data_IF_901582480348
#
_entry.id   IF_901582480348
#
_cell.length_a   1.000
_cell.length_b   1.000
_cell.length_c   1.000
_cell.angle_alpha   90.00
_cell.angle_beta   90.00
_cell.angle_gamma   90.00
#
_symmetry.space_group_name_H-M   'P 1'
#
loop_
_entity.id
_entity.type
_entity.pdbx_description
1 polymer ?
#
# COMPACT_ATOMS: atom_id res chain seq x y z
N UNK A 1 -13.39 -22.66 7.10
CA UNK A 1 -15.04 -22.32 6.14
C UNK A 1 -14.19 -21.15 5.48
N UNK A 2 -14.34 -21.28 3.98
CA UNK A 2 -14.01 -20.28 3.50
C UNK A 2 -14.28 -18.83 3.71
N UNK A 3 -14.50 -17.76 3.62
CA UNK A 3 -14.51 -16.44 4.11
C UNK A 3 -15.85 -16.29 2.68
N UNK A 4 -16.89 -15.94 2.62
CA UNK A 4 -17.11 -15.26 1.43
C UNK A 4 -17.16 -14.13 1.07
N UNK A 5 -16.00 -13.99 -0.07
CA UNK A 5 -15.89 -12.92 -0.38
C UNK A 5 -17.28 -11.76 -0.75
N UNK A 6 -16.92 -10.38 -0.46
CA UNK A 6 -17.75 -9.44 -0.49
C UNK A 6 -18.06 -9.07 -1.83
N UNK A 7 -18.97 -8.53 -2.69
CA UNK A 7 -18.70 -8.48 -3.92
C UNK A 7 -18.50 -6.82 -3.75
N UNK A 8 -19.10 -5.39 -3.32
CA UNK A 8 -18.46 -4.37 -2.77
C UNK A 8 -19.20 -3.68 -3.30
N UNK A 9 -19.26 -2.75 -3.36
CA UNK A 9 -19.93 -1.33 -4.24
C UNK A 9 -19.20 -1.26 -5.22
N UNK A 10 -20.04 -0.43 -6.50
CA UNK A 10 -19.16 -0.52 -7.37
C UNK A 10 -18.87 1.07 -7.81
N UNK A 11 -19.18 1.93 -6.52
CA UNK A 11 -19.22 3.28 -6.84
C UNK A 11 -19.34 3.65 -5.22
N UNK A 12 -18.64 4.75 -5.00
CA UNK A 12 -18.78 5.44 -3.87
C UNK A 12 -19.98 5.87 -2.93
N UNK A 13 -21.16 6.25 -3.97
CA UNK A 13 -21.93 6.64 -3.54
C UNK A 13 -23.11 5.23 -3.37
N UNK A 14 -23.06 4.53 -4.02
CA UNK A 14 -23.39 3.01 -3.59
C UNK A 14 -23.09 2.18 -2.01
N UNK A 15 -21.69 2.61 -1.42
CA UNK A 15 -21.22 2.00 -0.19
C UNK A 15 -22.49 2.42 1.23
N UNK A 16 -23.22 1.06 1.46
CA UNK A 16 -23.88 1.23 3.11
C UNK A 16 -23.39 2.05 3.50
N UNK A 17 -23.91 2.77 4.24
CA UNK A 17 -23.17 3.29 5.82
C UNK A 17 -22.59 2.42 6.82
N UNK A 18 -23.06 0.98 7.00
CA UNK A 18 -22.22 0.52 8.03
C UNK A 18 -21.58 -0.48 7.68
N UNK A 19 -21.43 -0.42 6.40
CA UNK A 19 -20.03 -0.90 5.02
C UNK A 19 -18.42 0.36 5.86
N UNK A 20 -19.39 1.54 5.19
CA UNK A 20 -18.14 2.50 5.64
C UNK A 20 -17.76 2.81 6.56
N UNK A 21 -18.52 2.83 7.78
CA UNK A 21 -18.34 2.76 9.28
C UNK A 21 -17.45 1.50 9.63
N UNK A 22 -17.48 0.38 9.05
CA UNK A 22 -16.59 -0.54 9.55
C UNK A 22 -15.56 -1.05 8.89
N UNK A 23 -15.34 -0.55 7.27
CA UNK A 23 -13.93 0.09 6.77
C UNK A 23 -13.15 1.16 7.33
N UNK A 24 -14.38 2.10 7.47
CA UNK A 24 -13.35 3.21 8.61
C UNK A 24 -12.72 3.18 10.07
N UNK A 25 -13.06 1.89 10.66
CA UNK A 25 -12.61 1.35 11.80
C UNK A 25 -11.73 0.30 11.87
N UNK A 26 -11.35 -0.19 10.12
CA UNK A 26 -10.14 -1.09 9.85
C UNK A 26 -10.58 -2.50 10.38
N UNK A 27 -11.93 -2.91 10.51
CA UNK A 27 -12.25 -4.31 11.08
C UNK A 27 -12.64 -4.65 9.59
N UNK A 28 -12.65 -4.95 8.14
CA UNK A 28 -12.86 -5.13 7.21
C UNK A 28 -11.74 -4.75 5.85
N UNK A 29 -12.01 -5.65 5.38
CA UNK A 29 -10.55 -5.41 3.74
C UNK A 29 -12.06 -4.61 2.94
N UNK A 30 -11.63 -4.07 1.96
CA UNK A 30 -12.49 -3.13 0.66
C UNK A 30 -12.64 -4.51 0.15
N UNK A 31 -13.70 -4.25 -0.50
CA UNK A 31 -13.96 -5.54 -1.50
C UNK A 31 -13.71 -4.60 -3.03
N UNK A 32 -13.94 -3.34 -3.30
CA UNK A 32 -13.44 -2.70 -4.36
C UNK A 32 -12.77 -1.45 -4.29
N UNK A 33 -12.38 -1.21 -5.33
CA UNK A 33 -11.21 0.08 -5.70
C UNK A 33 -12.05 1.06 -5.08
N UNK A 34 -13.51 1.14 -5.31
CA UNK A 34 -14.11 2.46 -5.09
C UNK A 34 -14.50 2.61 -3.67
N UNK A 35 -14.48 1.29 -2.72
CA UNK A 35 -14.57 1.31 -1.01
C UNK A 35 -13.09 1.50 -0.30
N UNK A 36 -11.87 1.43 -1.07
CA UNK A 36 -11.07 1.87 -0.59
C UNK A 36 -10.65 3.20 -0.84
N UNK A 37 -11.10 3.78 -2.12
CA UNK A 37 -11.01 5.82 -2.41
C UNK A 37 -12.16 6.16 -1.71
N UNK A 38 -13.15 5.49 -0.96
CA UNK A 38 -14.45 6.37 0.26
C UNK A 38 -13.35 5.98 1.44
N UNK A 39 -12.81 4.95 2.28
CA UNK A 39 -12.35 5.26 3.58
C UNK A 39 -11.42 6.13 3.67
N UNK A 40 -11.97 7.03 4.93
CA UNK A 40 -11.49 8.20 5.30
C UNK A 40 -10.04 7.48 6.04
N UNK A 41 -9.13 8.04 5.72
CA UNK A 41 -8.10 7.70 6.40
C UNK A 41 -7.50 8.33 7.68
N UNK A 42 -7.91 9.73 7.95
CA UNK A 42 -7.55 10.09 9.31
C UNK A 42 -8.66 9.22 10.14
N UNK A 43 -10.06 9.06 9.97
CA UNK A 43 -10.51 8.26 10.76
C UNK A 43 -9.98 6.78 10.85
N UNK A 44 -9.80 6.08 9.92
CA UNK A 44 -9.04 4.88 10.02
C UNK A 44 -7.63 4.51 10.82
N UNK A 45 -6.81 6.03 10.58
CA UNK A 45 -5.56 5.70 12.13
C UNK A 45 -6.42 6.45 13.12
N UNK A 46 -6.89 7.34 13.46
CA UNK A 46 -7.86 7.27 14.81
C UNK A 46 -8.17 6.48 15.43
N UNK A 47 -9.02 5.58 14.70
CA UNK A 47 -9.42 4.72 15.19
C UNK A 47 -8.46 3.45 15.48
N UNK A 48 -7.36 3.24 14.72
CA UNK A 48 -6.73 2.37 14.86
C UNK A 48 -5.47 2.25 15.49
N UNK A 49 -4.67 3.82 15.62
CA UNK A 49 -3.62 4.25 16.47
C UNK A 49 -4.26 5.68 17.35
N UNK A 50 -4.86 5.67 18.18
CA UNK A 50 -5.61 6.72 18.80
C UNK A 50 -4.55 7.77 19.29
N UNK A 51 -3.44 7.31 19.05
CA UNK A 51 -2.18 8.32 19.73
C UNK A 51 -2.08 9.05 18.36
N UNK A 52 -2.32 8.83 17.36
CA UNK A 52 -1.78 9.92 15.90
C UNK A 52 -3.09 10.59 15.60
N UNK A 53 -4.18 10.49 16.51
CA UNK A 53 -5.46 11.55 16.30
C UNK A 53 -5.15 12.75 15.57
N UNK A 54 -3.94 13.37 16.23
CA UNK A 54 -4.02 15.39 15.79
C UNK A 54 -3.16 15.13 14.72
N UNK A 55 -2.14 14.33 14.49
CA UNK A 55 -1.28 14.23 13.08
C UNK A 55 -2.00 13.76 12.10
N UNK A 56 -2.80 12.76 11.94
CA UNK A 56 -4.25 11.90 11.25
C UNK A 56 -4.88 13.43 10.37
N UNK A 57 -5.15 14.57 11.20
CA UNK A 57 -5.39 15.73 10.65
C UNK A 57 -4.54 16.31 9.41
N UNK A 58 -3.57 16.01 9.31
CA UNK A 58 -2.71 16.24 8.60
C UNK A 58 -2.93 15.64 6.79
N UNK A 59 -3.58 14.68 7.00
CA UNK A 59 -4.39 13.82 6.13
C UNK A 59 -4.97 14.70 4.76
N UNK A 60 -5.03 15.15 3.88
CA UNK A 60 -5.39 15.75 3.14
C UNK A 60 -6.83 14.81 2.25
N UNK A 61 -7.74 14.87 2.96
CA UNK A 61 -8.77 13.83 2.07
C UNK A 61 -9.38 14.07 0.33
N UNK A 62 -8.76 15.32 -0.05
CA UNK A 62 -9.04 15.86 -1.27
C UNK A 62 -8.05 15.55 -2.19
N UNK A 63 -6.78 14.89 -1.30
CA UNK A 63 -5.59 14.22 -2.45
C UNK A 63 -5.32 13.16 -2.89
N UNK A 64 -5.02 12.96 -4.07
CA UNK A 64 -5.26 11.68 -4.86
C UNK A 64 -4.36 10.80 -3.76
N UNK A 65 -5.12 9.00 -3.78
CA UNK A 65 -5.18 8.39 -3.31
C UNK A 65 -3.42 7.78 -2.86
N UNK A 66 -2.54 8.02 -4.02
CA UNK A 66 -0.88 7.39 -3.59
C UNK A 66 -0.42 9.07 -2.64
N UNK A 67 -0.53 10.05 -2.70
CA UNK A 67 -0.08 10.99 -1.69
C UNK A 67 -0.99 10.77 -0.02
N UNK A 68 -1.75 10.02 0.05
CA UNK A 68 -2.77 9.85 1.18
C UNK A 68 -1.91 8.62 2.05
N UNK A 69 -1.88 7.39 1.09
CA UNK A 69 -0.73 6.48 1.49
C UNK A 69 0.21 6.94 2.12
N UNK A 70 0.97 7.88 1.45
CA UNK A 70 2.49 8.30 1.33
C UNK A 70 2.40 8.46 3.07
N UNK A 71 1.28 9.80 2.90
CA UNK A 71 1.40 10.61 4.24
C UNK A 71 0.98 9.94 5.32
N UNK A 72 0.15 9.03 5.27
CA UNK A 72 -0.21 8.03 6.19
C UNK A 72 1.02 7.29 6.87
N UNK A 73 1.80 6.92 5.41
CA UNK A 73 2.99 5.91 6.27
C UNK A 73 3.89 7.48 6.90
N UNK A 74 4.40 8.41 6.62
CA UNK A 74 4.96 9.34 7.02
C UNK A 74 4.61 9.39 9.00
N UNK A 75 3.26 9.98 8.76
CA UNK A 75 3.23 10.10 10.17
C UNK A 75 3.08 8.91 10.75
N UNK A 76 3.25 7.76 10.63
CA UNK A 76 3.16 6.26 11.05
C UNK A 76 4.64 6.28 11.13
N UNK A 77 5.72 6.51 10.21
CA UNK A 77 7.66 6.74 10.74
C UNK A 77 7.56 7.37 11.90
N UNK A 78 7.22 8.69 11.85
CA UNK A 78 7.51 9.78 12.62
C UNK A 78 7.62 9.31 14.32
N UNK A 79 6.37 8.56 14.21
CA UNK A 79 5.99 8.06 15.92
C UNK A 79 6.51 7.18 15.72
N UNK A 80 6.66 5.89 15.46
CA UNK A 80 7.27 4.91 15.36
C UNK A 80 8.46 4.06 14.67
N UNK A 81 9.03 4.84 13.86
CA UNK A 81 9.61 4.05 12.85
C UNK A 81 8.85 2.86 12.36
N UNK A 82 9.81 1.83 12.16
CA UNK A 82 9.60 0.41 11.61
C UNK A 82 8.71 -0.34 12.50
N UNK A 83 8.46 0.29 13.98
CA UNK A 83 7.64 -0.81 15.20
C UNK A 83 6.72 -1.34 15.29
N UNK A 84 6.09 -0.77 13.87
CA UNK A 84 4.64 -1.06 14.00
C UNK A 84 4.50 -1.91 12.79
N UNK A 85 5.39 -2.49 11.49
CA UNK A 85 5.57 -3.14 10.63
C UNK A 85 4.80 -4.20 10.76
N UNK A 86 5.16 -4.93 11.32
CA UNK A 86 4.55 -6.74 11.60
C UNK A 86 3.14 -6.38 12.03
N UNK A 87 2.79 -5.84 13.22
CA UNK A 87 1.22 -5.55 12.81
C UNK A 87 0.23 -5.05 12.05
N UNK A 88 1.16 -3.73 11.48
CA UNK A 88 0.05 -3.54 10.14
C UNK A 88 0.00 -4.68 8.73
N UNK A 89 1.05 -5.18 8.84
CA UNK A 89 1.32 -6.31 7.59
C UNK A 89 0.28 -7.60 8.01
N UNK A 90 -0.44 -7.73 9.13
CA UNK A 90 -1.12 -8.37 9.84
C UNK A 90 -2.32 -8.14 9.39
N UNK A 91 -2.57 -6.85 9.39
CA UNK A 91 -3.56 -6.26 10.01
C UNK A 91 -5.09 -6.89 9.07
N UNK A 92 -6.67 -7.01 9.55
CA UNK A 92 -7.44 -7.18 8.65
C UNK A 92 -7.62 -5.75 8.12
N UNK A 93 -7.56 -4.80 7.74
CA UNK A 93 -7.72 -3.81 7.07
C UNK A 93 -6.78 -3.92 6.04
N UNK A 94 -7.04 -4.14 4.30
CA UNK A 94 -6.42 -3.66 3.40
C UNK A 94 -5.10 -2.55 3.28
N UNK A 95 -6.16 -1.27 3.78
CA UNK A 95 -5.64 -0.49 3.70
C UNK A 95 -3.97 0.12 5.24
N UNK A 96 -4.33 -0.29 6.34
CA UNK A 96 -3.14 -0.66 7.11
C UNK A 96 -2.04 -1.64 6.34
N UNK A 97 -2.46 -2.69 5.84
CA UNK A 97 -1.41 -3.38 4.73
C UNK A 97 -0.98 -2.43 3.83
N UNK A 98 -1.34 -1.76 3.39
CA UNK A 98 -0.96 -0.85 2.37
C UNK A 98 0.21 0.05 2.58
N UNK A 99 -0.25 0.34 4.43
CA UNK A 99 0.29 1.39 5.00
C UNK A 99 1.29 0.83 5.35
N UNK A 100 1.98 -0.45 5.21
CA UNK A 100 3.06 -1.34 5.52
C UNK A 100 3.94 -0.99 4.32
N UNK A 101 3.08 -1.59 3.37
CA UNK A 101 4.01 -1.37 2.10
C UNK A 101 4.86 -0.06 2.02
N UNK A 102 4.26 1.39 2.09
CA UNK A 102 4.69 2.73 2.04
C UNK A 102 5.68 2.99 3.13
N UNK A 103 5.53 2.53 4.21
CA UNK A 103 6.48 2.46 5.40
C UNK A 103 7.95 1.58 5.74
N UNK A 104 7.75 0.12 4.72
CA UNK A 104 8.99 -0.44 4.43
C UNK A 104 9.54 0.72 2.88
N UNK A 105 9.19 1.03 2.24
CA UNK A 105 9.40 1.55 0.91
C UNK A 105 9.92 3.22 1.55
N UNK A 106 9.43 4.05 2.48
CA UNK A 106 10.11 5.46 2.97
C UNK A 106 11.17 5.07 3.53
N UNK A 107 11.63 3.86 4.47
CA UNK A 107 12.97 3.94 5.47
C UNK A 107 13.78 4.45 4.40
N UNK A 108 15.28 5.25 4.41
CA UNK A 108 15.88 5.09 3.46
C UNK A 108 17.02 4.61 4.29
N UNK A 109 17.09 3.76 5.61
CA UNK A 109 18.21 2.95 5.78
C UNK A 109 18.15 1.56 5.21
N UNK A 110 16.81 1.11 4.51
CA UNK A 110 16.47 -0.20 4.15
C UNK A 110 17.09 -0.10 2.59
N UNK A 111 18.22 -1.10 2.29
CA UNK A 111 18.31 -1.56 1.02
C UNK A 111 17.59 -1.95 -0.02
N UNK A 112 17.18 -1.60 -1.23
CA UNK A 112 16.57 -2.17 -2.42
C UNK A 112 16.60 -3.29 -1.72
N UNK A 113 17.09 -4.15 -1.54
CA UNK A 113 17.08 -5.34 -1.97
C UNK A 113 16.53 -5.85 -0.54
N UNK A 114 16.57 -6.00 0.29
CA UNK A 114 15.68 -5.71 1.89
C UNK A 114 14.23 -5.01 1.91
N UNK A 115 14.49 -4.40 0.91
CA UNK A 115 12.98 -3.74 0.71
C UNK A 115 12.21 -4.98 0.05
N UNK A 116 12.41 -5.34 -0.56
CA UNK A 116 12.14 -6.73 -1.92
C UNK A 116 12.06 -7.66 -0.55
N UNK A 117 12.76 -7.95 0.03
CA UNK A 117 12.39 -9.34 0.99
C UNK A 117 11.13 -8.91 1.95
N UNK A 118 11.32 -7.83 2.54
CA UNK A 118 9.68 -7.45 3.51
C UNK A 118 8.37 -7.15 2.86
N UNK A 119 8.79 -6.77 1.47
CA UNK A 119 7.94 -6.38 0.52
C UNK A 119 7.14 -7.75 0.18
N UNK A 120 7.94 -8.87 0.26
CA UNK A 120 7.11 -10.18 -0.41
C UNK A 120 5.76 -10.75 0.52
N UNK A 121 5.94 -10.52 1.74
CA UNK A 121 4.22 -10.87 2.09
C UNK A 121 3.17 -10.45 1.95
N UNK A 122 3.90 -9.18 1.48
CA UNK A 122 2.51 -7.71 0.84
C UNK A 122 2.57 -7.87 -0.60
N UNK A 123 3.55 -8.26 -1.44
CA UNK A 123 3.25 -8.49 -2.54
C UNK A 123 2.29 -9.97 -2.98
N UNK A 124 2.65 -10.70 -2.18
CA UNK A 124 1.94 -12.08 -2.07
C UNK A 124 0.28 -12.19 -1.59
N UNK A 125 -0.40 -10.75 -1.00
CA UNK A 125 -1.24 -10.76 -0.21
C UNK A 125 -2.63 -11.24 -0.64
N UNK A 126 -3.40 -11.93 -0.07
CA UNK A 126 -4.66 -12.46 -0.91
C UNK A 126 -5.36 -11.50 -1.15
N UNK A 127 -5.44 -10.15 -0.84
CA UNK A 127 -5.99 -8.83 -0.90
C UNK A 127 -5.28 -8.29 -2.56
N UNK A 128 -6.10 -7.90 -3.07
CA UNK A 128 -6.02 -7.49 -4.80
C UNK A 128 -5.31 -6.01 -4.66
N UNK A 129 -5.89 -5.35 -3.28
CA UNK A 129 -5.35 -3.62 -3.17
C UNK A 129 -3.89 -3.46 -2.67
N UNK A 130 -3.44 -4.43 -1.24
CA UNK A 130 -2.27 -4.71 -0.99
C UNK A 130 -1.83 -4.69 -2.02
N UNK A 131 -1.14 -6.28 -2.81
CA UNK A 131 -0.84 -6.23 -3.85
C UNK A 131 -0.29 -4.77 -4.58
N UNK A 132 -1.20 -4.35 -5.19
CA UNK A 132 -1.38 -3.09 -5.67
C UNK A 132 -0.28 -2.03 -5.14
N UNK A 133 -0.22 -1.82 -3.52
CA UNK A 133 0.48 -0.52 -3.29
C UNK A 133 1.50 -0.85 -3.10
N UNK A 134 1.94 -2.52 -2.94
CA UNK A 134 3.76 -3.29 -2.66
C UNK A 134 4.15 -2.85 -4.22
N UNK A 135 3.95 -2.73 -4.74
CA UNK A 135 4.44 -2.70 -6.28
C UNK A 135 4.43 -0.99 -6.37
N UNK A 136 3.70 -0.03 -6.10
CA UNK A 136 3.23 0.98 -6.31
C UNK A 136 3.96 2.47 -5.22
N UNK A 137 4.81 1.46 -3.93
CA UNK A 137 5.25 2.00 -2.73
C UNK A 137 6.90 1.94 -3.66
N UNK A 138 7.38 1.19 -4.02
CA UNK A 138 8.61 1.37 -4.34
C UNK A 138 9.12 1.46 -5.61
N UNK A 139 8.23 2.09 -6.43
CA UNK A 139 8.58 2.77 -7.73
C UNK A 139 9.52 4.21 -7.13
N UNK A 140 9.60 5.24 -6.58
CA UNK A 140 10.30 6.03 -6.35
C UNK A 140 11.85 5.71 -6.49
N UNK A 141 11.83 4.52 -5.60
CA UNK A 141 13.46 3.56 -5.42
C UNK A 141 13.58 2.88 -6.85
N UNK A 142 12.83 2.39 -7.58
CA UNK A 142 13.20 2.25 -8.81
C UNK A 142 13.44 2.98 -9.68
N UNK A 143 13.04 3.88 -10.03
CA UNK A 143 13.02 4.65 -10.96
C UNK A 143 14.46 5.54 -10.65
N UNK A 144 15.17 5.94 -9.17
CA UNK A 144 16.83 6.17 -9.09
C UNK A 144 17.48 5.58 -9.03
N UNK A 145 17.00 4.04 -9.15
CA UNK A 145 18.43 3.28 -9.71
C UNK A 145 18.14 1.95 -10.76
N UNK A 146 17.67 1.72 -11.93
CA UNK A 146 16.52 1.19 -12.57
C UNK A 146 17.59 -0.34 -12.82
N UNK A 147 19.11 0.47 -12.97
CA UNK A 147 19.71 -0.82 -13.29
C UNK A 147 19.85 -1.84 -12.42
N UNK A 148 19.89 -1.35 -10.81
CA UNK A 148 20.63 -2.15 -10.13
C UNK A 148 19.05 -2.58 -9.21
N UNK A 149 17.79 -2.41 -9.92
CA UNK A 149 16.35 -2.54 -9.23
C UNK A 149 15.77 -4.05 -10.39
N UNK A 150 16.01 -4.06 -11.79
CA UNK A 150 16.31 -4.79 -12.26
C UNK A 150 16.68 -6.43 -12.05
N UNK A 151 17.99 -6.66 -12.38
CA UNK A 151 18.82 -6.94 -11.19
C UNK A 151 18.37 -8.04 -9.94
N UNK A 152 17.88 -6.77 -9.22
CA UNK A 152 17.25 -7.53 -7.57
C UNK A 152 16.01 -7.93 -7.94
N UNK A 153 14.72 -7.99 -9.34
CA UNK A 153 13.64 -8.07 -9.48
C UNK A 153 13.74 -9.05 -10.00
N UNK A 154 14.74 -9.71 -10.75
CA UNK A 154 15.26 -10.52 -11.68
C UNK A 154 14.84 -12.32 -11.54
N UNK A 155 15.12 -11.97 -9.78
CA UNK A 155 14.80 -13.98 -9.48
C UNK A 155 13.44 -13.61 -9.49
N UNK A 156 12.38 -12.91 -9.06
CA UNK A 156 11.29 -12.79 -8.28
C UNK A 156 10.18 -12.83 -9.94
N UNK A 157 10.74 -13.10 -11.15
CA UNK A 157 10.20 -13.38 -12.14
C UNK A 157 9.86 -14.82 -12.49
N UNK A 158 10.72 -15.34 -11.85
CA UNK A 158 10.62 -17.18 -12.28
C UNK A 158 10.00 -17.45 -10.55
N UNK A 159 9.37 -17.09 -9.50
CA UNK A 159 8.79 -17.24 -8.49
C UNK A 159 7.62 -18.08 -8.49
N UNK A 160 7.25 -19.03 -7.80
CA UNK A 160 6.27 -20.27 -8.50
C UNK A 160 4.96 -19.24 -7.85
N UNK A 161 5.13 -18.48 -7.10
CA UNK A 161 3.55 -17.55 -7.04
C UNK A 161 3.61 -17.03 -8.38
N UNK A 162 2.32 -16.63 -8.72
CA UNK A 162 2.11 -15.80 -9.50
C UNK A 162 1.90 -14.25 -9.59
N UNK A 163 1.63 -14.09 -7.91
CA UNK A 163 1.74 -12.92 -7.36
C UNK A 163 2.67 -11.85 -7.60
N UNK A 164 3.61 -12.71 -7.09
CA UNK A 164 5.58 -12.14 -7.40
C UNK A 164 5.79 -11.75 -8.20
N UNK A 165 5.45 -12.91 -9.53
CA UNK A 165 5.98 -13.09 -10.86
C UNK A 165 5.07 -11.73 -11.19
N UNK A 166 3.99 -11.22 -10.90
CA UNK A 166 3.05 -9.86 -11.49
C UNK A 166 3.63 -9.07 -10.78
N UNK A 167 4.21 -8.97 -9.16
CA UNK A 167 4.86 -7.73 -8.58
C UNK A 167 5.77 -7.67 -9.30
N UNK A 168 7.11 -8.04 -9.41
CA UNK A 168 7.96 -8.19 -10.65
C UNK A 168 8.02 -7.10 -11.70
N UNK A 169 6.80 -8.02 -12.36
CA UNK A 169 6.54 -7.41 -13.35
C UNK A 169 5.77 -5.44 -13.89
N UNK A 170 5.01 -5.29 -13.17
CA UNK A 170 4.38 -4.22 -12.41
C UNK A 170 4.96 -3.45 -12.30
N UNK A 171 6.43 -3.62 -10.57
CA UNK A 171 7.18 -2.82 -10.38
C UNK A 171 8.28 -2.33 -11.31
N UNK A 172 8.85 -3.06 -12.48
CA UNK A 172 9.60 -2.59 -13.61
C UNK A 172 8.45 -2.82 -14.49
N UNK A 173 7.74 -2.12 -14.41
CA UNK A 173 6.74 -1.81 -15.88
C UNK A 173 7.37 -0.37 -16.25
N UNK A 174 7.90 0.03 -17.29
CA UNK A 174 8.01 1.08 -18.23
C UNK A 174 6.61 1.75 -18.40
N UNK A 175 6.96 3.30 -17.74
CA UNK A 175 6.03 3.82 -17.98
C UNK A 175 5.79 4.32 -19.55
N UNK A 176 4.94 3.44 -20.28
CA UNK A 176 3.57 4.27 -21.75
C UNK A 176 3.76 5.18 -21.26
N UNK A 177 4.00 6.65 -21.67
CA UNK A 177 4.01 6.83 -23.26
C UNK A 177 5.30 7.47 -23.40
N UNK A 178 6.38 6.89 -24.20
CA UNK A 178 7.75 7.20 -24.50
C UNK A 178 8.35 8.18 -23.37
N UNK A 179 9.56 7.74 -23.09
CA UNK A 179 10.38 8.64 -22.13
C UNK A 179 10.31 9.73 -21.72
N UNK A 180 10.17 9.61 -20.42
CA UNK A 180 10.22 11.09 -19.59
C UNK A 180 11.60 11.17 -20.19
N UNK A 181 12.10 12.15 -21.27
CA UNK A 181 13.63 12.85 -21.26
C UNK A 181 13.47 13.90 -19.92
N UNK A 182 14.56 13.82 -19.18
CA UNK A 182 15.08 14.82 -18.10
C UNK A 182 15.65 15.71 -18.69
N UNK A 183 14.48 16.81 -18.85
CA UNK A 183 15.08 18.34 -19.58
C UNK A 183 15.97 18.70 -18.22
N UNK A 184 17.47 19.13 -18.86
CA UNK A 184 18.53 19.60 -17.80
C UNK A 184 18.00 21.22 -17.92
#
# INVERSE_FOLDING_TARGET
MAKVQRKGAARVADIPADILAQLNAGEIEAATLSENLATDFATLMTATMPELAEDAKAIDPKAGVTKRMAKAAEIIFDRFGMTKLDWLSSHPSDLLRGWAAYLIAKDPAISLADKIKLMRPLADDPHFGVREWAWLSLRPGIVADPKTAIAKFTPLASDPSDYLRRFASEALRPRGVWFRLSTH
#
